data_IF_825441595460
#
_entry.id   IF_825441595460
#
_cell.length_a   1.000
_cell.length_b   1.000
_cell.length_c   1.000
_cell.angle_alpha   90.00
_cell.angle_beta   90.00
_cell.angle_gamma   90.00
#
_symmetry.space_group_name_H-M   'P 1'
#
loop_
_entity.id
_entity.type
_entity.pdbx_description
1 polymer ?
#
# COMPACT_ATOMS: atom_id res chain seq x y z
N UNK A 1 -11.39 -4.01 -20.23
CA UNK A 1 -10.89 -3.05 -19.78
C UNK A 1 -11.02 -2.06 -19.06
N UNK A 2 -10.29 -1.80 -17.94
CA UNK A 2 -10.29 -0.52 -16.84
C UNK A 2 -9.32 -0.01 -16.86
N UNK A 3 -9.57 1.19 -16.17
CA UNK A 3 -8.70 2.57 -16.05
C UNK A 3 -8.21 2.87 -14.54
N UNK A 4 -6.99 2.90 -14.32
CA UNK A 4 -7.57 3.03 -12.59
C UNK A 4 -6.38 3.84 -12.14
N UNK A 5 -6.47 4.28 -11.21
CA UNK A 5 -5.66 5.82 -10.64
C UNK A 5 -3.87 5.15 -10.08
N UNK A 6 -3.69 4.17 -10.04
CA UNK A 6 -2.26 3.63 -9.91
C UNK A 6 -1.18 4.50 -10.50
N UNK A 7 -0.44 5.35 -9.40
CA UNK A 7 1.23 6.36 -9.66
C UNK A 7 0.81 7.74 -9.47
N UNK A 8 -1.11 7.86 -9.46
CA UNK A 8 -1.37 9.30 -8.77
C UNK A 8 -0.69 9.75 -7.55
N UNK A 9 -0.35 8.78 -5.86
CA UNK A 9 0.03 9.01 -4.88
C UNK A 9 1.50 9.05 -5.43
N UNK A 10 2.04 8.76 -5.96
CA UNK A 10 3.96 8.28 -6.21
C UNK A 10 4.53 9.76 -6.69
N UNK A 11 3.69 10.18 -7.71
CA UNK A 11 3.80 11.57 -8.65
C UNK A 11 3.28 12.74 -8.01
N UNK A 12 2.42 12.96 -6.83
CA UNK A 12 1.87 13.74 -6.21
C UNK A 12 2.45 14.03 -5.02
N UNK A 13 2.89 12.98 -4.15
CA UNK A 13 2.71 12.70 -2.91
C UNK A 13 1.83 12.86 -2.29
N UNK A 14 0.81 11.92 -2.44
CA UNK A 14 -0.52 11.80 -2.19
C UNK A 14 -0.61 10.97 -1.05
N UNK A 15 0.32 10.17 -0.50
CA UNK A 15 0.45 8.82 1.20
C UNK A 15 0.88 10.42 1.89
N UNK A 16 -0.09 9.99 3.25
CA UNK A 16 -0.40 10.68 4.61
C UNK A 16 1.29 11.10 4.70
N UNK A 17 2.02 10.16 4.93
CA UNK A 17 3.56 10.60 5.25
C UNK A 17 4.48 11.54 4.80
N UNK A 18 3.75 11.83 3.42
CA UNK A 18 4.43 13.44 2.72
C UNK A 18 3.96 14.15 3.52
N UNK A 19 3.04 14.79 4.50
CA UNK A 19 2.69 15.65 5.48
C UNK A 19 4.03 16.05 6.23
N UNK A 20 5.27 14.69 6.30
CA UNK A 20 6.41 14.93 6.94
C UNK A 20 7.56 15.49 6.48
N UNK A 21 7.57 15.90 4.94
CA UNK A 21 8.56 15.72 4.32
C UNK A 21 9.18 17.08 4.38
N UNK A 22 10.92 17.11 4.77
CA UNK A 22 11.24 18.24 5.25
C UNK A 22 10.89 19.48 4.41
N UNK A 23 11.35 19.14 3.34
CA UNK A 23 11.60 20.30 2.56
C UNK A 23 11.03 19.49 0.85
N UNK A 24 11.75 20.45 -0.19
CA UNK A 24 10.40 19.99 -1.76
C UNK A 24 11.65 19.45 -1.94
N UNK A 25 12.67 19.02 -1.83
CA UNK A 25 13.72 18.27 -2.51
C UNK A 25 13.79 17.06 -2.05
N UNK A 26 13.50 16.57 -0.78
CA UNK A 26 13.23 15.60 -0.14
C UNK A 26 11.68 15.02 -0.41
N UNK A 27 11.04 15.85 -0.63
CA UNK A 27 9.53 15.27 -1.34
C UNK A 27 10.13 14.92 -2.85
N UNK A 28 10.46 15.56 -3.55
CA UNK A 28 10.84 15.26 -4.85
C UNK A 28 11.69 13.60 -5.05
N UNK A 29 12.71 13.77 -4.36
CA UNK A 29 13.62 12.22 -4.58
C UNK A 29 12.51 11.86 -3.64
N UNK A 30 11.86 11.59 -2.93
CA UNK A 30 11.04 10.74 -2.50
C UNK A 30 9.92 9.83 -3.58
N UNK A 31 9.27 11.24 -4.32
CA UNK A 31 8.74 10.55 -5.24
C UNK A 31 9.32 10.10 -6.50
N UNK A 32 10.93 9.99 -6.85
CA UNK A 32 11.36 9.33 -8.15
C UNK A 32 11.75 8.31 -7.25
N UNK A 33 12.03 7.77 -6.10
CA UNK A 33 12.41 6.65 -5.79
C UNK A 33 10.78 5.68 -5.36
N UNK A 34 9.80 6.54 -5.37
CA UNK A 34 8.71 5.99 -5.77
C UNK A 34 7.81 5.74 -6.77
N UNK A 35 8.45 6.37 -7.86
CA UNK A 35 8.04 6.06 -9.46
C UNK A 35 9.00 5.00 -9.49
N UNK A 36 10.05 5.28 -9.42
CA UNK A 36 10.95 3.81 -9.62
C UNK A 36 11.00 2.39 -9.03
N UNK A 37 9.89 2.51 -8.00
CA UNK A 37 10.03 1.30 -7.36
C UNK A 37 8.69 0.71 -7.56
N UNK A 38 7.91 1.78 -8.33
CA UNK A 38 6.18 0.63 -8.63
C UNK A 38 6.48 -0.47 -9.39
N UNK A 39 6.76 -0.67 -10.11
CA UNK A 39 7.34 -2.21 -11.03
C UNK A 39 6.82 -2.74 -9.18
N UNK A 40 7.63 -3.29 -8.49
CA UNK A 40 7.54 -3.93 -7.48
C UNK A 40 6.13 -3.79 -6.26
N UNK A 41 5.48 -2.85 -6.60
CA UNK A 41 4.57 -2.62 -5.61
C UNK A 41 3.63 -2.58 -6.33
N UNK A 42 2.72 -1.70 -6.52
CA UNK A 42 1.24 -1.34 -6.76
C UNK A 42 1.36 -1.20 -7.97
N UNK A 43 1.74 -1.31 -9.19
CA UNK A 43 2.20 -2.25 -10.90
C UNK A 43 1.94 -3.74 -10.96
N UNK A 44 2.37 -4.58 -9.68
CA UNK A 44 2.84 -5.49 -9.76
C UNK A 44 1.50 -6.14 -9.14
N UNK A 45 0.70 -5.54 -8.41
CA UNK A 45 -0.69 -5.60 -8.00
C UNK A 45 -1.75 -5.67 -8.99
N UNK A 46 -1.88 -4.24 -9.49
CA UNK A 46 -2.76 -3.58 -10.61
C UNK A 46 -2.21 -4.82 -11.28
N UNK A 47 -1.36 -4.60 -12.13
CA UNK A 47 -1.33 -6.01 -13.36
C UNK A 47 -1.98 -7.14 -12.69
N UNK A 48 -0.87 -8.29 -12.10
CA UNK A 48 -1.05 -9.94 -11.82
C UNK A 48 -2.51 -9.61 -11.06
N UNK A 49 -3.02 -8.86 -10.49
CA UNK A 49 -4.75 -9.15 -9.82
C UNK A 49 -6.08 -9.20 -11.02
N UNK A 50 -5.40 -7.80 -11.90
CA UNK A 50 -6.68 -7.89 -12.95
C UNK A 50 -6.46 -8.92 -13.82
N UNK A 51 -5.11 -9.30 -14.46
CA UNK A 51 -4.98 -10.63 -15.09
C UNK A 51 -5.31 -11.38 -15.12
N UNK A 52 -5.25 -11.81 -13.82
CA UNK A 52 -5.60 -12.89 -13.27
C UNK A 52 -7.15 -13.45 -13.62
N UNK A 53 -7.91 -13.12 -14.48
CA UNK A 53 -9.54 -12.32 -14.36
C UNK A 53 -9.72 -11.80 -16.06
N UNK A 54 -8.26 -11.99 -17.26
CA UNK A 54 -8.29 -11.63 -18.03
C UNK A 54 -8.44 -9.99 -18.32
N UNK A 55 -8.90 -9.24 -17.70
CA UNK A 55 -8.63 -8.02 -17.19
C UNK A 55 -7.52 -7.08 -17.74
N UNK A 56 -7.76 -6.16 -18.59
CA UNK A 56 -6.52 -5.29 -18.77
C UNK A 56 -6.59 -4.18 -18.05
N UNK A 57 -5.83 -3.80 -17.27
CA UNK A 57 -5.81 -2.54 -16.24
C UNK A 57 -4.58 -1.40 -16.80
N UNK A 58 -4.97 -0.03 -17.69
CA UNK A 58 -4.62 0.95 -17.62
C UNK A 58 -4.00 2.17 -17.05
N UNK A 59 -3.50 3.18 -16.76
CA UNK A 59 -2.34 3.89 -15.38
C UNK A 59 -2.67 4.82 -16.53
N UNK A 60 -3.42 6.07 -16.59
CA UNK A 60 -3.15 7.03 -17.14
C UNK A 60 -1.94 8.09 -16.42
N UNK A 61 -2.02 7.92 -15.15
CA UNK A 61 -0.84 8.97 -14.50
C UNK A 61 0.47 8.30 -14.64
N UNK A 62 0.97 7.43 -15.37
CA UNK A 62 1.99 6.60 -15.40
C UNK A 62 2.46 6.61 -16.89
N UNK A 63 1.69 6.83 -17.81
CA UNK A 63 1.59 7.73 -19.19
C UNK A 63 3.22 8.41 -19.06
N UNK A 64 3.70 8.21 -20.28
CA UNK A 64 5.45 8.85 -19.81
C UNK A 64 5.21 10.30 -20.07
N UNK A 65 4.48 11.24 -21.36
CA UNK A 65 4.24 12.31 -21.41
C UNK A 65 3.67 12.87 -20.45
N UNK A 66 2.77 12.29 -19.65
CA UNK A 66 2.34 12.37 -18.03
C UNK A 66 3.12 13.27 -17.23
N UNK A 67 4.19 11.61 -16.98
CA UNK A 67 5.42 11.92 -15.82
C UNK A 67 6.12 12.89 -16.20
N UNK A 68 6.14 13.45 -17.45
CA UNK A 68 7.17 14.52 -17.86
C UNK A 68 6.92 15.44 -17.45
N UNK A 69 5.42 15.82 -17.41
CA UNK A 69 5.53 17.29 -17.29
C UNK A 69 4.59 17.13 -15.86
N UNK A 70 4.44 16.19 -15.02
CA UNK A 70 3.92 16.54 -13.62
C UNK A 70 4.88 16.49 -12.75
N UNK A 71 6.53 15.90 -13.63
CA UNK A 71 7.63 15.64 -12.56
C UNK A 71 8.60 16.98 -12.92
N UNK A 72 8.48 17.74 -13.63
CA UNK A 72 8.84 19.24 -13.95
C UNK A 72 8.53 20.42 -13.19
N UNK A 73 6.90 20.31 -12.76
CA UNK A 73 7.11 20.84 -11.69
C UNK A 73 7.09 21.18 -10.58
N UNK A 74 8.05 22.29 -10.33
CA UNK A 74 8.24 22.75 -8.88
C UNK A 74 7.55 21.89 -7.95
N UNK A 75 8.80 21.12 -6.81
CA UNK A 75 7.96 19.90 -5.96
C UNK A 75 7.48 20.94 -5.02
N UNK A 76 7.59 22.38 -4.71
CA UNK A 76 7.49 23.31 -3.54
C UNK A 76 5.51 23.40 -3.92
N UNK A 77 5.07 23.13 -5.40
CA UNK A 77 3.78 23.28 -5.58
C UNK A 77 2.85 22.08 -5.11
N UNK A 78 3.64 20.97 -4.86
CA UNK A 78 3.12 19.87 -4.75
C UNK A 78 3.33 19.74 -2.92
N UNK A 79 4.34 20.16 -2.17
CA UNK A 79 3.94 20.15 -0.86
C UNK A 79 2.75 20.34 -0.29
N UNK A 80 2.44 19.40 0.70
CA UNK A 80 1.21 19.81 2.02
C UNK A 80 1.62 21.27 2.68
N UNK A 81 0.90 22.03 2.51
CA UNK A 81 0.95 22.88 3.71
C UNK A 81 -0.73 23.65 4.51
N UNK A 82 -1.11 22.96 5.31
CA UNK A 82 -1.93 23.06 6.22
C UNK A 82 -2.67 24.10 6.23
N UNK A 83 -1.16 25.05 7.39
CA UNK A 83 -1.68 26.69 7.23
C UNK A 83 -1.80 27.50 6.26
N UNK A 84 -1.55 26.58 5.21
CA UNK A 84 -2.17 27.50 3.40
C UNK A 84 -3.76 27.05 3.09
N UNK A 85 -4.14 25.61 4.17
CA UNK A 85 -5.30 24.81 3.42
C UNK A 85 -4.91 24.07 2.36
N UNK A 86 -3.58 23.57 2.13
CA UNK A 86 -3.06 22.37 1.17
C UNK A 86 -3.11 21.02 1.69
N UNK A 87 -3.72 20.16 1.12
CA UNK A 87 -3.96 18.77 1.80
C UNK A 87 -3.20 18.40 0.36
N UNK A 88 -3.14 16.80 0.60
CA UNK A 88 -2.07 16.27 -0.39
C UNK A 88 -2.58 15.91 -1.60
N UNK A 89 -1.73 15.66 -2.59
CA UNK A 89 -2.20 16.17 -4.17
C UNK A 89 -2.64 17.32 -4.69
N UNK A 90 -2.52 18.80 -3.51
CA UNK A 90 -2.98 19.77 -4.18
C UNK A 90 -3.02 20.77 -5.31
N UNK A 91 -2.14 20.45 -6.08
CA UNK A 91 -1.81 20.93 -7.38
C UNK A 91 -2.85 19.95 -8.62
N UNK A 92 -2.59 18.93 -8.42
CA UNK A 92 -3.89 17.87 -9.00
C UNK A 92 -5.20 18.16 -8.84
N UNK A 93 -5.96 18.61 -7.66
CA UNK A 93 -6.98 19.12 -7.03
C UNK A 93 -6.82 20.50 -7.77
N UNK A 94 -6.56 21.12 -7.50
CA UNK A 94 -6.72 22.50 -8.12
C UNK A 94 -6.86 22.24 -9.28
N UNK A 95 -5.84 21.76 -10.53
CA UNK A 95 -5.98 21.49 -11.92
C UNK A 95 -7.49 20.93 -12.17
N UNK A 96 -8.03 19.99 -12.05
CA UNK A 96 -9.39 19.79 -12.24
C UNK A 96 -10.72 20.51 -11.14
N UNK A 97 -10.32 21.31 -10.60
CA UNK A 97 -11.30 22.39 -9.84
C UNK A 97 -12.10 23.40 -10.65
N UNK A 98 -12.86 22.88 -11.53
CA UNK A 98 -13.62 23.72 -12.17
C UNK A 98 -14.97 24.02 -11.92
N UNK A 99 -15.11 25.65 -11.77
CA UNK A 99 -16.65 26.40 -11.00
C UNK A 99 -17.40 25.97 -12.26
N UNK A 100 -17.52 26.28 -13.23
CA UNK A 100 -18.28 26.36 -14.28
C UNK A 100 -18.91 25.14 -14.48
N UNK A 101 -17.89 23.82 -14.87
CA UNK A 101 -18.04 22.45 -15.67
C UNK A 101 -17.19 21.63 -14.29
N UNK A 102 -17.92 21.25 -13.48
CA UNK A 102 -17.41 20.30 -11.81
C UNK A 102 -17.33 19.11 -12.63
N UNK A 103 -15.60 19.01 -12.82
CA UNK A 103 -15.39 17.46 -12.76
C UNK A 103 -16.10 16.52 -11.82
N UNK A 104 -16.12 16.62 -10.58
CA UNK A 104 -16.55 16.36 -9.36
C UNK A 104 -16.97 16.96 -8.49
N UNK A 105 -17.45 16.69 -7.46
CA UNK A 105 -18.46 16.97 -6.53
C UNK A 105 -17.60 17.72 -5.59
N UNK A 106 -17.61 19.03 -5.00
CA UNK A 106 -16.43 19.62 -4.44
C UNK A 106 -15.90 18.71 -2.52
N UNK A 107 -17.30 18.25 -2.43
CA UNK A 107 -16.65 17.37 -0.67
C UNK A 107 -15.99 15.98 -1.74
N UNK A 108 -15.82 15.19 -2.62
CA UNK A 108 -14.76 14.06 -3.05
C UNK A 108 -13.58 15.16 -4.15
N UNK A 109 -13.44 16.27 -4.26
CA UNK A 109 -12.28 16.90 -4.97
C UNK A 109 -11.33 17.06 -4.13
N UNK A 110 -11.90 17.35 -2.51
CA UNK A 110 -10.99 17.90 -1.45
C UNK A 110 -11.16 17.33 -0.72
N UNK A 111 -11.81 15.72 -0.28
CA UNK A 111 -11.44 14.47 0.60
C UNK A 111 -10.32 14.43 0.94
N UNK A 112 -10.27 14.46 1.88
CA UNK A 112 -8.66 13.60 2.61
C UNK A 112 -8.59 12.25 1.50
N UNK A 113 -6.56 11.68 1.38
CA UNK A 113 -6.68 10.45 1.42
C UNK A 113 -7.02 9.38 2.39
N UNK A 114 -7.74 8.20 2.19
CA UNK A 114 -7.90 7.41 3.23
C UNK A 114 -6.78 6.31 2.13
N UNK A 115 -6.32 5.21 3.18
CA UNK A 115 -5.66 3.99 2.48
C UNK A 115 -7.10 3.26 1.85
N UNK A 116 -6.33 2.20 0.95
CA UNK A 116 -7.30 1.17 0.53
C UNK A 116 -7.47 0.32 1.31
N UNK A 117 -6.94 -0.11 2.41
CA UNK A 117 -7.45 -1.09 3.34
C UNK A 117 -8.31 -0.62 4.54
N UNK A 118 -8.22 0.81 4.65
CA UNK A 118 -9.35 1.40 5.20
C UNK A 118 -10.62 1.37 4.87
N UNK A 119 -10.49 2.16 3.41
CA UNK A 119 -11.59 2.29 2.26
C UNK A 119 -12.15 1.04 2.06
N UNK A 120 -11.44 -0.11 1.79
CA UNK A 120 -12.10 -1.37 1.66
C UNK A 120 -13.41 -1.65 2.93
N UNK A 121 -13.04 -1.21 4.07
CA UNK A 121 -13.56 -1.52 5.45
C UNK A 121 -12.56 -2.17 6.75
N UNK A 122 -13.05 -1.41 7.62
CA UNK A 122 -12.18 -1.84 9.01
C UNK A 122 -11.37 -2.88 9.17
N UNK A 123 -12.84 -3.81 9.34
CA UNK A 123 -12.44 -5.67 9.80
C UNK A 123 -12.37 -6.16 8.81
N UNK A 124 -11.61 -5.41 7.56
CA UNK A 124 -10.68 -6.45 6.66
C UNK A 124 -9.34 -6.72 6.70
N UNK A 125 -8.40 -5.81 7.39
CA UNK A 125 -7.35 -6.18 8.01
C UNK A 125 -7.21 -6.86 9.61
N UNK A 126 -8.42 -6.65 10.33
CA UNK A 126 -8.55 -7.62 11.17
C UNK A 126 -8.94 -8.87 11.47
N UNK A 127 -9.51 -9.02 10.27
CA UNK A 127 -9.98 -10.46 9.73
C UNK A 127 -8.46 -10.76 9.19
N UNK A 128 -7.75 -10.49 8.50
CA UNK A 128 -6.37 -11.57 8.28
C UNK A 128 -5.39 -11.75 9.11
N UNK A 129 -5.16 -10.41 9.82
CA UNK A 129 -4.38 -10.80 11.06
C UNK A 129 -5.01 -11.86 11.90
N UNK A 130 -6.50 -11.88 12.21
CA UNK A 130 -6.92 -13.18 12.92
C UNK A 130 -7.14 -14.65 12.29
N UNK A 131 -6.90 -14.60 10.62
CA UNK A 131 -6.85 -15.96 10.04
C UNK A 131 -5.15 -16.02 10.26
N UNK A 132 -4.32 -15.21 9.97
CA UNK A 132 -3.08 -15.01 9.91
C UNK A 132 -2.66 -15.95 12.03
N UNK A 133 -3.38 -15.89 12.78
CA UNK A 133 -2.96 -16.36 14.55
C UNK A 133 -3.42 -17.51 14.16
N UNK A 134 -4.72 -17.65 13.71
CA UNK A 134 -4.83 -19.49 13.39
C UNK A 134 -3.87 -20.15 12.88
N UNK A 135 -3.36 -19.65 12.21
CA UNK A 135 -2.32 -21.18 11.03
C UNK A 135 -0.85 -20.57 11.36
N UNK A 136 -0.13 -19.60 12.23
CA UNK A 136 0.92 -19.36 12.42
C UNK A 136 1.15 -19.15 14.13
N UNK A 137 2.11 -20.34 14.92
CA UNK A 137 1.76 -19.99 15.87
C UNK A 137 3.46 -19.42 16.51
N UNK A 138 2.84 -18.89 17.61
CA UNK A 138 3.81 -18.56 18.37
C UNK A 138 5.70 -19.42 18.34
N UNK A 139 5.42 -20.78 18.23
CA UNK A 139 6.50 -21.81 18.38
C UNK A 139 7.39 -21.13 16.68
N UNK A 140 6.39 -21.17 15.70
CA UNK A 140 6.97 -21.03 14.52
C UNK A 140 7.69 -19.82 14.23
N UNK A 141 7.25 -18.56 14.57
CA UNK A 141 7.36 -17.30 15.22
C UNK A 141 9.11 -17.29 15.30
N UNK A 142 9.06 -18.29 16.60
CA UNK A 142 10.73 -18.03 17.50
C UNK A 142 11.63 -18.77 16.11
N UNK A 143 11.17 -19.68 15.58
CA UNK A 143 12.41 -20.38 14.30
C UNK A 143 11.59 -19.87 13.15
N UNK A 144 11.15 -18.36 12.94
CA UNK A 144 11.15 -18.03 11.36
C UNK A 144 12.26 -17.44 10.82
N UNK A 145 13.75 -16.93 11.68
CA UNK A 145 15.10 -16.99 11.35
C UNK A 145 15.74 -18.18 10.52
N UNK A 146 15.13 -19.63 11.38
CA UNK A 146 15.78 -20.15 10.91
C UNK A 146 15.24 -20.84 9.74
N UNK A 147 13.98 -20.82 9.43
CA UNK A 147 13.41 -21.38 8.17
C UNK A 147 13.61 -20.56 6.62
N UNK A 148 13.47 -19.33 7.46
CA UNK A 148 13.23 -18.13 6.23
C UNK A 148 14.25 -17.19 6.26
N UNK A 149 15.70 -17.85 6.08
CA UNK A 149 16.77 -16.15 6.32
C UNK A 149 16.88 -15.42 5.66
N UNK A 150 16.09 -15.35 4.54
CA UNK A 150 16.12 -14.21 3.54
C UNK A 150 14.80 -13.62 4.05
N UNK A 151 14.71 -12.10 4.11
CA UNK A 151 13.32 -11.33 4.54
C UNK A 151 12.55 -12.53 5.81
N UNK A 152 13.14 -12.39 6.59
CA UNK A 152 12.24 -13.09 7.83
C UNK A 152 11.29 -12.42 8.01
N UNK A 153 9.93 -13.09 8.17
CA UNK A 153 8.71 -12.11 8.47
C UNK A 153 8.87 -12.22 10.23
N UNK A 154 8.43 -10.96 10.26
CA UNK A 154 8.65 -10.69 11.84
C UNK A 154 7.28 -10.16 12.42
N UNK A 155 6.01 -11.01 11.97
CA UNK A 155 4.65 -10.80 11.76
C UNK A 155 4.36 -12.33 11.29
N UNK A 156 3.30 -12.45 12.51
CA UNK A 156 2.14 -14.06 12.11
C UNK A 156 1.59 -14.06 10.51
N UNK A 157 1.04 -12.49 10.19
CA UNK A 157 0.23 -12.40 9.14
C UNK A 157 1.76 -12.39 8.00
N UNK A 158 2.60 -11.75 7.92
CA UNK A 158 3.97 -11.58 7.02
C UNK A 158 4.40 -13.23 6.52
N UNK A 159 4.25 -14.02 8.18
CA UNK A 159 4.99 -15.63 8.30
C UNK A 159 3.93 -16.30 7.36
N UNK A 160 2.77 -16.15 7.33
CA UNK A 160 1.23 -17.11 6.48
C UNK A 160 1.51 -16.79 5.06
N UNK A 161 1.98 -15.24 4.47
CA UNK A 161 1.97 -15.23 3.14
C UNK A 161 2.76 -15.37 2.82
N UNK A 162 4.27 -15.55 3.46
CA UNK A 162 5.69 -16.25 3.20
C UNK A 162 5.57 -17.98 3.02
N UNK A 163 4.68 -18.40 3.80
CA UNK A 163 4.32 -19.78 3.52
C UNK A 163 3.51 -20.07 2.58
N UNK A 164 2.50 -19.75 2.00
CA UNK A 164 2.07 -19.60 1.04
C UNK A 164 2.68 -19.26 -0.52
N UNK A 165 3.55 -18.13 -0.55
CA UNK A 165 4.43 -17.47 -1.46
C UNK A 165 5.55 -18.94 -1.57
N UNK A 166 6.54 -19.49 -0.71
CA UNK A 166 7.22 -20.60 -0.79
C UNK A 166 6.76 -21.86 -1.57
N UNK A 167 5.23 -21.99 -1.09
CA UNK A 167 4.55 -23.07 -1.47
C UNK A 167 4.33 -23.45 -3.14
N UNK A 168 3.94 -22.00 -3.48
CA UNK A 168 3.97 -22.25 -4.76
C UNK A 168 5.70 -21.79 -5.97
N UNK A 169 6.34 -21.05 -5.10
CA UNK A 169 7.88 -20.55 -5.99
C UNK A 169 9.05 -21.16 -4.49
N UNK A 170 9.15 -22.38 -4.79
CA UNK A 170 9.99 -22.88 -3.72
C UNK A 170 11.78 -22.35 -3.84
N UNK A 171 11.56 -21.82 -4.89
CA UNK A 171 13.12 -21.17 -5.79
C UNK A 171 13.81 -20.00 -5.10
N UNK A 172 15.35 -20.54 -5.04
CA UNK A 172 15.74 -19.18 -4.33
C UNK A 172 15.50 -17.69 -4.88
N UNK A 173 15.52 -18.00 -6.04
CA UNK A 173 15.51 -17.15 -7.54
C UNK A 173 14.36 -16.16 -7.22
N UNK A 174 13.19 -16.88 -7.21
CA UNK A 174 11.88 -16.27 -6.58
C UNK A 174 11.80 -15.65 -5.49
N UNK A 175 12.64 -15.97 -4.11
CA UNK A 175 12.32 -15.21 -3.44
C UNK A 175 13.34 -14.10 -3.30
N UNK A 176 14.57 -13.81 -3.73
CA UNK A 176 15.42 -12.50 -4.61
C UNK A 176 14.36 -11.80 -5.17
N UNK A 177 13.03 -12.09 -5.47
CA UNK A 177 12.51 -11.00 -6.43
C UNK A 177 11.67 -9.66 -5.72
N UNK A 178 11.56 -10.49 -4.30
CA UNK A 178 10.60 -9.68 -3.52
C UNK A 178 11.29 -8.64 -2.53
N UNK A 179 10.96 -7.70 -2.54
CA UNK A 179 12.30 -6.57 -1.99
C UNK A 179 11.92 -6.56 -0.43
N UNK A 180 12.95 -7.19 0.78
CA UNK A 180 12.80 -6.47 1.71
C UNK A 180 13.25 -5.33 2.09
N UNK A 181 13.34 -4.52 3.28
CA UNK A 181 13.64 -3.61 4.41
C UNK A 181 11.73 -3.06 4.75
N UNK A 182 12.78 -2.38 5.95
CA UNK A 182 11.67 -0.91 6.98
C UNK A 182 10.82 -0.75 5.82
N UNK A 183 9.20 -0.34 5.98
CA UNK A 183 8.56 0.38 5.31
C UNK A 183 7.57 0.66 5.97
N UNK A 184 6.34 2.07 6.29
CA UNK A 184 5.59 2.63 6.78
C UNK A 184 4.63 2.83 5.81
N UNK A 185 3.35 2.24 5.63
CA UNK A 185 2.56 2.96 4.94
C UNK A 185 2.90 3.27 3.18
N UNK A 186 3.89 1.94 2.48
CA UNK A 186 4.25 2.13 1.21
C UNK A 186 5.23 3.12 1.18
N UNK A 187 5.95 4.15 2.72
CA UNK A 187 7.40 4.35 2.70
C UNK A 187 8.52 3.96 2.27
N UNK A 188 9.42 4.57 1.70
CA UNK A 188 11.08 4.33 1.56
C UNK A 188 10.93 4.16 2.98
N UNK A 189 12.09 3.26 2.80
CA UNK A 189 13.35 3.63 4.15
C UNK A 189 13.84 5.35 4.70
N UNK A 190 13.79 6.04 3.65
CA UNK A 190 14.60 7.31 3.89
C UNK A 190 13.06 8.20 4.23
N UNK A 191 12.06 8.08 3.82
CA UNK A 191 10.95 8.51 4.52
C UNK A 191 10.51 8.09 6.27
N UNK A 192 11.20 7.32 6.39
CA UNK A 192 11.13 6.75 8.05
C UNK A 192 11.78 7.56 8.49
N UNK A 193 12.56 8.56 7.90
CA UNK A 193 13.39 9.11 8.52
C UNK A 193 13.37 10.46 9.37
N UNK A 194 12.38 11.31 8.37
CA UNK A 194 11.30 12.47 8.39
C UNK A 194 10.80 12.45 9.98
N UNK A 195 10.79 11.16 10.27
CA UNK A 195 9.94 11.92 11.41
C UNK A 195 10.28 10.81 12.96
N UNK A 196 10.93 11.07 13.81
CA UNK A 196 11.35 10.41 14.81
C UNK A 196 9.94 9.08 15.30
N UNK A 197 8.73 9.61 15.63
CA UNK A 197 7.57 9.04 15.67
C UNK A 197 7.69 7.82 15.27
N UNK A 198 7.59 8.03 13.69
CA UNK A 198 7.88 6.59 13.24
C UNK A 198 8.77 5.26 13.01
N UNK A 199 10.30 5.94 13.45
CA UNK A 199 11.03 5.42 13.60
C UNK A 199 10.76 3.88 14.76
N UNK A 200 9.97 4.35 15.21
CA UNK A 200 9.71 3.52 16.82
C UNK A 200 7.87 2.56 16.36
N UNK A 201 7.37 2.75 15.52
CA UNK A 201 6.02 2.39 14.64
C UNK A 201 5.98 2.07 13.47
N UNK A 202 6.57 0.70 13.06
CA UNK A 202 6.46 0.91 11.93
C UNK A 202 4.95 -0.68 11.28
N UNK A 203 3.92 0.14 11.85
CA UNK A 203 2.40 -0.25 10.87
C UNK A 203 2.68 0.08 9.63
N UNK A 204 2.57 -1.20 8.88
CA UNK A 204 2.49 -0.85 7.36
C UNK A 204 1.19 -0.97 6.85
N UNK A 205 0.06 -0.90 7.93
CA UNK A 205 -1.32 -0.30 7.33
C UNK A 205 -1.58 1.00 7.66
N UNK A 206 -0.49 1.93 7.55
CA UNK A 206 -0.23 3.33 7.44
C UNK A 206 -1.40 3.92 8.23
N UNK A 207 -2.31 3.34 9.53
CA UNK A 207 -2.85 3.77 10.47
C UNK A 207 -1.80 4.43 11.63
N UNK A 208 -0.61 4.40 11.57
CA UNK A 208 0.28 4.77 12.34
C UNK A 208 0.72 6.30 12.11
N UNK A 209 -0.17 7.05 10.90
CA UNK A 209 0.09 8.13 10.41
C UNK A 209 -0.56 9.44 11.63
N UNK A 210 -0.47 9.27 13.15
CA UNK A 210 -1.40 9.28 14.05
C UNK A 210 -1.37 10.93 13.82
N UNK A 211 -2.11 11.51 13.73
CA UNK A 211 -2.50 13.08 13.91
C UNK A 211 -2.70 14.45 12.62
N UNK A 212 -2.37 13.03 11.36
CA UNK A 212 -2.40 13.59 10.27
C UNK A 212 -3.95 13.52 9.20
N UNK A 213 -4.60 12.43 9.92
CA UNK A 213 -5.73 11.97 9.45
C UNK A 213 -6.89 12.49 10.37
N UNK A 214 -7.48 13.55 9.41
CA UNK A 214 -8.46 14.16 10.71
C UNK A 214 -9.59 13.08 11.49
N UNK A 215 -9.89 12.37 10.75
CA UNK A 215 -10.60 11.26 11.31
C UNK A 215 -9.97 10.13 11.57
N UNK A 216 -8.26 10.88 12.19
CA UNK A 216 -7.97 9.53 12.95
C UNK A 216 -8.64 8.70 14.08
N UNK A 217 -8.50 7.70 14.67
CA UNK A 217 -9.39 6.98 15.82
C UNK A 217 -8.97 7.74 16.64
N UNK A 218 -10.26 8.32 18.03
CA UNK A 218 -9.58 8.69 19.27
C UNK A 218 -8.94 7.45 19.58
N UNK A 219 -8.17 8.14 20.82
CA UNK A 219 -7.48 7.15 21.58
C UNK A 219 -8.33 6.01 22.85
N UNK A 220 -9.48 5.90 22.43
CA UNK A 220 -10.44 5.82 23.82
C UNK A 220 -12.26 4.61 23.14
N UNK A 221 -12.00 4.33 22.17
CA UNK A 221 -12.63 3.30 21.73
C UNK A 221 -12.52 1.96 21.85
N UNK A 222 -12.83 1.18 22.78
CA UNK A 222 -12.00 -0.56 22.85
C UNK A 222 -13.57 -0.73 21.86
N UNK A 223 -13.31 -1.20 20.34
CA UNK A 223 -14.24 -1.91 19.62
C UNK A 223 -14.64 -3.04 20.35
N UNK A 224 -15.94 -2.90 20.39
CA UNK A 224 -16.66 -3.88 21.00
C UNK A 224 -16.42 -5.83 20.25
N UNK A 225 -15.79 -6.20 20.79
CA UNK A 225 -16.05 -8.21 20.44
C UNK A 225 -16.77 -8.30 19.84
N UNK A 226 -17.76 -8.09 18.61
CA UNK A 226 -18.77 -8.38 18.23
C UNK A 226 -18.38 -9.85 16.99
N UNK A 227 -18.42 -11.01 17.31
CA UNK A 227 -17.42 -11.95 16.36
C UNK A 227 -18.60 -12.14 14.94
N UNK A 228 -17.70 -11.34 13.54
CA UNK A 228 -18.35 -11.80 12.18
C UNK A 228 -18.50 -13.09 12.40
N UNK A 229 -19.87 -13.08 11.85
CA UNK A 229 -20.01 -14.44 11.26
C UNK A 229 -19.74 -14.99 10.37
N UNK A 230 -18.81 -15.87 10.06
CA UNK A 230 -17.86 -16.58 8.80
C UNK A 230 -19.06 -17.34 8.36
N UNK A 231 -19.30 -16.65 6.64
CA UNK A 231 -20.08 -17.42 6.06
C UNK A 231 -18.42 -18.82 5.38
N UNK A 232 -18.76 -19.94 6.31
CA UNK A 232 -18.52 -21.27 5.88
C UNK A 232 -19.21 -21.54 4.23
N UNK A 233 -18.72 -20.93 3.30
CA UNK A 233 -19.13 -21.53 2.31
C UNK A 233 -17.76 -21.08 1.37
N UNK A 234 -16.32 -22.08 1.46
CA UNK A 234 -15.69 -22.30 0.77
C UNK A 234 -15.41 -23.29 -0.55
N UNK A 235 -15.76 -23.14 -1.98
CA UNK A 235 -15.86 -24.07 -2.88
C UNK A 235 -14.74 -24.41 -2.79
N UNK A 236 -14.31 -26.17 -2.85
CA UNK A 236 -13.39 -26.92 -2.51
C UNK A 236 -12.32 -26.67 -4.42
N UNK A 237 -10.89 -25.91 -4.11
CA UNK A 237 -10.45 -25.77 -5.18
C UNK A 237 -9.90 -27.19 -5.91
N UNK A 238 -10.31 -27.34 -6.94
CA UNK A 238 -10.10 -27.95 -7.97
C UNK A 238 -8.89 -29.17 -7.97
N UNK A 239 -8.76 -30.25 -7.63
CA UNK A 239 -7.48 -31.07 -7.35
C UNK A 239 -7.03 -30.74 -9.09
N UNK A 240 -5.65 -30.51 -9.46
CA UNK A 240 -5.16 -30.55 -10.62
C UNK A 240 -4.32 -31.85 -10.70
N UNK A 241 -4.69 -32.85 -11.58
CA UNK A 241 -4.01 -34.23 -11.68
C UNK A 241 -2.52 -33.97 -11.45
N UNK A 242 -1.88 -34.58 -10.96
CA UNK A 242 -0.04 -34.63 -11.66
C UNK A 242 -0.08 -35.15 -12.85
N UNK A 243 1.12 -34.55 -13.73
CA UNK A 243 1.67 -35.01 -15.14
C UNK A 243 2.85 -35.92 -14.56
N UNK A 244 2.29 -37.11 -14.66
CA UNK A 244 3.28 -38.97 -14.74
C UNK A 244 4.09 -38.21 -15.57
N UNK A 245 5.60 -38.35 -15.63
CA UNK A 245 6.69 -38.63 -17.09
C UNK A 245 6.85 -40.03 -16.46
N UNK A 246 6.44 -40.67 -17.86
CA UNK A 246 6.72 -41.44 -17.72
C UNK A 246 8.22 -41.85 -18.88
N UNK A 247 9.18 -42.53 -17.87
CA UNK A 247 10.41 -42.99 -18.70
C UNK A 247 10.86 -43.17 -20.02
#
# INVERSE_FOLDING_TARGET
MVISGEGSDEIFGGYLYFHKAPNKDEFHHETCRKIKALHQYDCLRANKATSAWGLEARVPFLDKQFINVAMSIDPESKMIKRDEGRIEKWILRRAFDDEEHPYLPKHILYRQKEQFSDGVGYSWIDGLKAHADQHVTNKMMCNASNIFPHNTPTTKEAYYYRMIFERFFPQNSARLTVPGGATVACSTAKAVEWDAAWKNNLDPSGRAALGVHLSAYNAETPLSNMPSQVIDNIPRMIEVPGVAIQS
#
